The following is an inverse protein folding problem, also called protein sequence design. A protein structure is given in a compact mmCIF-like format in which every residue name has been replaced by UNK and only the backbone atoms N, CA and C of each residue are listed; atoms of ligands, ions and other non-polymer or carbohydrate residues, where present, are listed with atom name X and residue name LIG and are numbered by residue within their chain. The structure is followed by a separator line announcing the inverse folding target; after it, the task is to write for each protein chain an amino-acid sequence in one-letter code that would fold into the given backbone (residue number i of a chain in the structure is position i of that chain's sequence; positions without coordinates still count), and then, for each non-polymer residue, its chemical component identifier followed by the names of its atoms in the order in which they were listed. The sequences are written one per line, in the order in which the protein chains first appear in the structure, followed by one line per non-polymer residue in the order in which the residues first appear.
data_IF_148115152814
#
_entry.id   IF_148115152814
#
_cell.length_a   1.000
_cell.length_b   1.000
_cell.length_c   1.000
_cell.angle_alpha   90.00
_cell.angle_beta   90.00
_cell.angle_gamma   90.00
#
_symmetry.space_group_name_H-M   'P 1'
#
loop_
_entity.id
_entity.type
_entity.pdbx_description
1 polymer ?
#
# COMPACT_ATOMS: atom_id res chain seq x y z
N UNK A 1 -83.67 -35.75 77.79
CA UNK A 1 -82.08 -36.39 77.76
C UNK A 1 -82.37 -36.34 76.05
N UNK A 2 -81.32 -35.42 75.66
CA UNK A 2 -80.35 -34.83 74.36
C UNK A 2 -80.24 -36.13 73.62
N UNK A 3 -80.80 -35.76 72.39
CA UNK A 3 -81.04 -36.36 70.99
C UNK A 3 -79.27 -37.10 70.73
N UNK A 4 -78.97 -38.47 70.16
CA UNK A 4 -77.78 -38.53 69.75
C UNK A 4 -77.39 -39.02 68.19
N UNK A 5 -78.56 -38.91 67.31
CA UNK A 5 -78.13 -39.35 66.19
C UNK A 5 -77.77 -38.26 65.43
N UNK A 6 -77.35 -36.73 65.54
CA UNK A 6 -77.03 -35.90 64.51
C UNK A 6 -75.54 -35.50 65.09
N UNK A 7 -74.80 -37.04 65.70
CA UNK A 7 -73.49 -36.29 65.73
C UNK A 7 -72.69 -36.94 64.18
N UNK A 8 -73.26 -38.22 64.03
CA UNK A 8 -72.91 -39.09 62.84
C UNK A 8 -72.61 -38.54 61.12
N UNK A 9 -73.39 -37.24 60.60
CA UNK A 9 -73.80 -36.74 59.62
C UNK A 9 -72.63 -35.74 59.41
N UNK A 10 -71.96 -34.87 60.17
CA UNK A 10 -70.73 -34.04 60.02
C UNK A 10 -69.98 -34.29 59.92
N UNK A 11 -69.07 -35.22 60.40
CA UNK A 11 -67.80 -36.27 60.44
C UNK A 11 -67.39 -37.09 58.81
N UNK A 12 -68.64 -37.21 58.28
CA UNK A 12 -68.62 -37.80 57.06
C UNK A 12 -68.51 -36.75 55.81
N UNK A 13 -68.73 -36.11 56.00
CA UNK A 13 -68.82 -34.64 55.41
C UNK A 13 -67.61 -34.21 55.23
N UNK A 14 -66.88 -33.77 56.41
CA UNK A 14 -65.88 -33.55 56.38
C UNK A 14 -64.39 -34.28 56.11
N UNK A 15 -65.35 -35.58 55.96
CA UNK A 15 -64.02 -36.45 55.72
C UNK A 15 -63.74 -36.26 53.84
N UNK A 16 -65.09 -36.32 53.64
CA UNK A 16 -65.12 -36.00 51.69
C UNK A 16 -64.55 -34.68 51.07
N UNK A 17 -64.86 -33.84 52.21
CA UNK A 17 -64.19 -32.39 52.04
C UNK A 17 -63.15 -32.16 52.09
N UNK A 18 -62.13 -32.69 52.88
CA UNK A 18 -60.73 -33.12 53.07
C UNK A 18 -60.19 -34.36 51.85
N UNK A 19 -60.59 -35.06 51.39
CA UNK A 19 -60.40 -35.61 50.09
C UNK A 19 -60.31 -35.40 48.58
N UNK A 20 -61.20 -34.39 48.50
CA UNK A 20 -61.57 -33.69 47.34
C UNK A 20 -60.58 -32.62 47.73
N UNK A 21 -60.13 -31.52 48.38
CA UNK A 21 -58.64 -30.96 48.53
C UNK A 21 -57.42 -31.41 48.55
N UNK A 22 -57.14 -32.66 49.22
CA UNK A 22 -56.42 -33.59 48.53
C UNK A 22 -55.94 -33.21 47.08
N UNK A 23 -57.29 -34.23 46.39
CA UNK A 23 -57.23 -34.94 45.45
C UNK A 23 -57.07 -33.33 44.19
N UNK A 24 -57.57 -32.13 44.53
CA UNK A 24 -57.07 -30.91 43.94
C UNK A 24 -55.83 -30.46 44.38
N UNK A 25 -55.36 -30.41 45.11
CA UNK A 25 -53.70 -30.11 45.51
C UNK A 25 -52.88 -30.82 44.66
N UNK A 26 -53.44 -32.58 44.72
CA UNK A 26 -52.51 -33.04 43.54
C UNK A 26 -52.48 -32.70 42.26
N UNK A 27 -53.51 -32.75 41.57
CA UNK A 27 -53.36 -31.93 40.65
C UNK A 27 -52.98 -30.74 40.24
N UNK A 28 -53.62 -29.86 40.64
CA UNK A 28 -52.50 -28.58 40.57
C UNK A 28 -50.57 -28.51 41.07
N UNK A 29 -50.26 -29.50 41.66
CA UNK A 29 -48.85 -30.03 41.92
C UNK A 29 -48.71 -30.49 40.42
N UNK A 30 -49.11 -31.51 39.61
CA UNK A 30 -48.75 -31.91 38.57
C UNK A 30 -48.67 -30.76 37.80
N UNK A 31 -49.93 -30.25 37.51
CA UNK A 31 -50.28 -28.68 36.61
C UNK A 31 -48.89 -28.22 36.65
N UNK A 32 -48.38 -27.23 37.97
CA UNK A 32 -47.46 -26.15 38.13
C UNK A 32 -45.96 -27.37 37.94
N UNK A 33 -45.74 -28.50 37.85
CA UNK A 33 -44.65 -29.71 37.41
C UNK A 33 -44.78 -29.54 35.98
N UNK A 34 -45.75 -29.61 35.28
CA UNK A 34 -45.78 -29.78 33.77
C UNK A 34 -45.47 -28.32 33.13
N UNK A 35 -46.16 -27.18 33.82
CA UNK A 35 -45.59 -26.13 33.20
C UNK A 35 -43.99 -25.89 33.14
N UNK A 36 -44.06 -26.16 34.54
CA UNK A 36 -42.11 -25.82 34.53
C UNK A 36 -41.09 -26.42 33.93
N UNK A 37 -41.50 -27.89 33.11
CA UNK A 37 -40.66 -28.94 32.49
C UNK A 37 -40.95 -28.17 31.46
N UNK A 38 -42.42 -27.97 30.75
CA UNK A 38 -42.51 -27.26 29.42
C UNK A 38 -41.80 -26.11 29.35
N UNK A 39 -41.76 -25.04 30.56
CA UNK A 39 -40.95 -23.90 30.20
C UNK A 39 -39.40 -23.61 30.16
N UNK A 40 -38.67 -25.05 30.88
CA UNK A 40 -37.63 -25.44 30.78
C UNK A 40 -36.63 -26.11 29.31
N UNK A 41 -38.27 -27.13 28.83
CA UNK A 41 -37.65 -27.77 27.47
C UNK A 41 -38.23 -26.19 26.61
N UNK A 42 -38.33 -25.47 26.20
CA UNK A 42 -38.49 -24.63 25.26
C UNK A 42 -37.38 -23.11 25.27
N UNK A 43 -36.92 -23.26 26.71
CA UNK A 43 -35.79 -22.44 27.18
C UNK A 43 -34.76 -22.92 26.26
N UNK A 44 -34.71 -24.15 26.88
CA UNK A 44 -33.17 -24.85 26.22
C UNK A 44 -32.86 -25.11 24.69
N UNK A 45 -34.76 -25.50 23.76
CA UNK A 45 -34.47 -24.85 22.21
C UNK A 45 -34.34 -23.92 21.90
N UNK A 46 -34.66 -22.69 22.30
CA UNK A 46 -34.80 -21.37 22.14
C UNK A 46 -33.03 -21.25 22.31
N UNK A 47 -32.42 -21.09 23.81
CA UNK A 47 -30.90 -20.96 23.82
C UNK A 47 -29.76 -21.89 22.77
N UNK A 48 -30.69 -23.28 22.10
CA UNK A 48 -30.05 -23.91 21.19
C UNK A 48 -29.83 -23.57 19.90
N UNK A 49 -30.77 -23.18 19.64
CA UNK A 49 -31.33 -22.17 18.30
C UNK A 49 -30.52 -20.42 18.33
N UNK A 50 -30.44 -19.70 19.22
CA UNK A 50 -30.00 -18.85 19.86
C UNK A 50 -28.09 -18.91 19.29
N UNK A 51 -28.12 -19.94 20.11
CA UNK A 51 -26.23 -20.27 20.01
C UNK A 51 -25.75 -20.68 18.21
N UNK A 52 -26.69 -21.28 17.81
CA UNK A 52 -26.67 -21.60 16.23
C UNK A 52 -26.96 -20.39 15.20
N UNK A 53 -27.54 -19.66 15.92
CA UNK A 53 -27.97 -18.28 14.69
C UNK A 53 -26.89 -17.46 14.92
N UNK A 54 -26.43 -16.95 16.25
CA UNK A 54 -24.98 -16.58 16.85
C UNK A 54 -23.69 -16.99 16.24
N UNK A 55 -23.13 -18.54 15.87
CA UNK A 55 -22.40 -19.30 15.12
C UNK A 55 -22.47 -18.83 13.71
N UNK A 56 -23.43 -18.84 13.28
CA UNK A 56 -23.53 -18.61 11.55
C UNK A 56 -23.60 -17.40 11.55
N UNK A 57 -23.54 -16.46 12.02
CA UNK A 57 -23.29 -14.79 11.78
C UNK A 57 -22.31 -14.82 11.82
N UNK A 58 -21.09 -14.99 12.05
CA UNK A 58 -19.58 -15.26 11.90
C UNK A 58 -18.67 -16.03 11.22
N UNK A 59 -19.26 -16.93 10.60
CA UNK A 59 -18.75 -18.06 9.59
C UNK A 59 -18.91 -17.36 8.29
N UNK A 60 -19.25 -16.02 7.66
CA UNK A 60 -19.85 -15.93 6.42
C UNK A 60 -18.94 -14.93 5.86
N UNK A 61 -17.79 -14.62 6.35
CA UNK A 61 -16.49 -13.63 5.08
C UNK A 61 -15.35 -14.32 4.70
N UNK A 62 -15.38 -15.26 4.27
CA UNK A 62 -13.82 -15.59 4.90
C UNK A 62 -13.47 -16.23 3.29
N UNK A 63 -13.85 -16.30 1.90
CA UNK A 63 -13.80 -16.58 0.83
C UNK A 63 -13.72 -15.51 -0.33
N UNK A 64 -14.97 -14.21 -0.17
CA UNK A 64 -14.35 -13.54 -1.05
C UNK A 64 -13.51 -12.34 -0.84
N UNK A 65 -13.18 -12.29 0.84
CA UNK A 65 -12.16 -11.05 1.42
C UNK A 65 -10.67 -11.57 0.63
N UNK A 66 -10.85 -13.19 0.86
CA UNK A 66 -9.17 -13.47 0.55
C UNK A 66 -8.82 -13.66 -0.53
N UNK A 67 -9.99 -13.53 -1.57
CA UNK A 67 -9.62 -13.32 -2.96
C UNK A 67 -9.28 -12.04 -3.24
N UNK A 68 -10.43 -10.70 -2.93
CA UNK A 68 -9.87 -9.29 -2.84
C UNK A 68 -8.78 -9.10 -2.13
N UNK A 69 -8.28 -9.59 -1.49
CA UNK A 69 -6.62 -9.35 -0.79
C UNK A 69 -5.82 -10.20 -1.48
N UNK A 70 -5.90 -11.03 -1.89
CA UNK A 70 -5.29 -12.04 -2.81
C UNK A 70 -4.88 -11.17 -4.01
N UNK A 71 -5.78 -10.84 -4.75
CA UNK A 71 -5.59 -9.74 -6.07
C UNK A 71 -5.34 -8.33 -5.48
N UNK A 72 -5.49 -7.56 -4.77
CA UNK A 72 -4.80 -6.50 -3.94
C UNK A 72 -3.45 -7.13 -4.19
N UNK A 73 -3.07 -7.80 -3.56
CA UNK A 73 -1.44 -8.25 -3.27
C UNK A 73 -0.80 -8.67 -4.30
N UNK A 74 -1.59 -9.04 -5.40
CA UNK A 74 -1.14 -10.12 -6.54
C UNK A 74 -0.62 -8.27 -7.74
N UNK A 75 -1.57 -7.55 -7.66
CA UNK A 75 -1.40 -6.15 -7.99
C UNK A 75 -0.22 -5.25 -7.51
N UNK A 76 0.29 -5.44 -6.17
CA UNK A 76 1.10 -4.43 -5.38
C UNK A 76 2.26 -5.44 -6.04
N UNK A 77 2.37 -6.45 -6.35
CA UNK A 77 3.43 -7.19 -6.71
C UNK A 77 4.01 -7.21 -8.27
N UNK A 78 2.97 -7.16 -8.72
CA UNK A 78 2.84 -6.55 -10.38
C UNK A 78 3.33 -4.82 -10.63
N UNK A 79 2.77 -3.68 -9.43
CA UNK A 79 3.67 -2.88 -9.79
C UNK A 79 5.37 -2.45 -9.25
N UNK A 80 5.25 -3.38 -7.93
CA UNK A 80 6.72 -3.40 -7.49
C UNK A 80 7.70 -4.05 -8.51
N UNK A 81 7.09 -5.04 -9.15
CA UNK A 81 7.82 -5.65 -10.26
C UNK A 81 8.36 -4.61 -11.71
N UNK A 82 6.85 -3.86 -11.93
CA UNK A 82 7.19 -2.92 -12.79
C UNK A 82 8.34 -1.69 -12.65
N UNK A 83 8.25 -1.24 -11.39
CA UNK A 83 9.18 -0.24 -11.25
C UNK A 83 10.52 -1.18 -11.04
N UNK A 84 10.92 -2.03 -10.01
CA UNK A 84 11.90 -2.30 -10.39
C UNK A 84 12.60 -2.79 -11.51
N UNK A 85 11.71 -2.84 -12.76
CA UNK A 85 12.27 -3.51 -13.86
C UNK A 85 12.35 -2.58 -14.71
N UNK A 86 12.38 -0.98 -14.54
CA UNK A 86 12.64 0.17 -15.30
C UNK A 86 14.06 0.06 -15.69
N UNK A 87 13.98 0.10 -16.90
CA UNK A 87 15.48 0.63 -17.68
C UNK A 87 15.43 0.90 -19.02
N UNK A 88 16.46 1.82 -18.70
CA UNK A 88 16.74 3.45 -19.92
C UNK A 88 17.94 2.63 -20.85
N UNK A 89 17.41 3.36 -21.83
CA UNK A 89 18.53 3.16 -22.95
C UNK A 89 18.68 4.20 -23.07
N UNK A 90 20.02 4.97 -24.06
CA UNK A 90 19.88 6.30 -24.57
C UNK A 90 20.80 5.63 -26.06
N UNK A 91 20.15 6.33 -26.99
CA UNK A 91 20.67 6.17 -28.54
C UNK A 91 20.92 7.85 -29.16
N UNK A 92 21.42 7.45 -30.21
CA UNK A 92 21.59 8.80 -31.34
C UNK A 92 19.73 9.24 -31.46
N UNK A 93 20.02 10.41 -31.60
CA UNK A 93 18.43 10.97 -31.99
C UNK A 93 18.12 11.29 -33.05
N UNK A 94 16.60 11.51 -33.08
CA UNK A 94 16.14 11.54 -34.43
C UNK A 94 16.42 13.37 -34.80
N UNK A 95 16.49 13.76 -35.81
CA UNK A 95 17.14 15.46 -35.55
C UNK A 95 16.14 16.25 -35.94
N UNK A 96 15.68 17.58 -35.17
CA UNK A 96 14.50 18.14 -35.75
C UNK A 96 13.55 17.94 -34.49
N UNK A 97 13.94 17.58 -33.35
CA UNK A 97 12.99 17.22 -32.35
C UNK A 97 12.64 18.72 -31.52
N UNK A 98 12.16 19.69 -31.09
CA UNK A 98 12.14 20.54 -30.46
C UNK A 98 12.16 20.14 -29.05
N UNK A 99 13.05 21.34 -27.87
CA UNK A 99 13.27 20.43 -26.53
C UNK A 99 12.60 21.59 -25.72
N UNK A 100 11.06 21.88 -25.41
CA UNK A 100 10.66 22.95 -24.81
C UNK A 100 10.58 22.43 -23.47
N UNK A 101 10.64 21.53 -22.73
CA UNK A 101 10.46 20.99 -21.60
C UNK A 101 12.04 21.31 -20.71
N UNK A 102 12.44 22.02 -19.55
CA UNK A 102 13.29 22.27 -18.82
C UNK A 102 13.49 22.35 -17.35
N UNK A 103 14.35 21.53 -17.11
CA UNK A 103 14.41 21.18 -15.10
C UNK A 103 16.00 20.80 -14.78
N UNK A 104 16.21 22.08 -13.75
CA UNK A 104 17.08 22.64 -13.58
C UNK A 104 17.58 21.87 -11.75
N UNK A 105 19.16 21.40 -11.51
CA UNK A 105 18.99 20.69 -10.49
C UNK A 105 20.88 21.12 -10.26
N UNK A 106 20.76 21.68 -9.46
CA UNK A 106 22.32 21.64 -8.40
C UNK A 106 22.65 20.10 -8.31
N UNK A 107 24.12 19.77 -9.04
CA UNK A 107 24.60 18.47 -9.10
C UNK A 107 25.79 18.63 -8.43
N UNK A 108 26.84 18.07 -7.47
CA UNK A 108 27.67 17.48 -7.48
C UNK A 108 28.21 16.01 -7.94
N UNK A 109 29.70 16.65 -8.66
CA UNK A 109 30.05 15.41 -8.86
C UNK A 109 31.47 14.59 -7.89
N UNK A 110 31.43 13.31 -8.11
CA UNK A 110 32.51 13.12 -7.39
C UNK A 110 33.77 13.26 -8.08
N UNK A 111 34.84 13.71 -7.67
CA UNK A 111 36.52 14.15 -7.95
C UNK A 111 36.96 12.87 -8.53
N UNK A 112 37.90 12.34 -9.79
CA UNK A 112 38.40 12.00 -9.99
C UNK A 112 37.33 10.50 -10.19
N UNK A 113 36.62 10.39 -10.39
CA UNK A 113 35.63 8.87 -10.76
C UNK A 113 34.70 9.53 -11.92
N UNK A 114 35.11 8.20 -13.05
CA UNK A 114 34.15 8.01 -13.96
C UNK A 114 32.57 7.80 -13.54
N UNK A 115 31.94 8.68 -13.98
CA UNK A 115 30.23 8.53 -13.79
C UNK A 115 29.21 8.15 -15.04
N UNK A 116 28.92 7.05 -15.38
CA UNK A 116 27.94 7.03 -16.61
C UNK A 116 26.77 7.46 -16.24
N UNK A 117 25.99 8.35 -17.19
CA UNK A 117 24.74 9.11 -17.18
C UNK A 117 24.38 8.37 -19.05
N UNK A 118 23.17 7.12 -18.55
CA UNK A 118 23.18 6.98 -20.18
C UNK A 118 24.54 5.71 -20.54
N UNK A 119 24.70 6.63 -21.70
CA UNK A 119 25.72 5.83 -22.38
C UNK A 119 27.27 7.16 -22.40
N UNK A 120 26.97 7.78 -21.76
CA UNK A 120 27.75 8.86 -21.68
C UNK A 120 28.86 8.82 -20.53
N UNK A 121 30.13 8.74 -20.88
CA UNK A 121 30.54 8.89 -19.52
C UNK A 121 31.16 9.97 -19.42
N UNK A 122 31.19 10.28 -17.89
CA UNK A 122 32.27 11.96 -17.62
C UNK A 122 32.57 11.83 -16.65
N UNK A 123 34.04 12.47 -16.34
CA UNK A 123 34.89 12.05 -15.16
C UNK A 123 34.84 13.76 -15.30
N UNK A 124 35.43 14.10 -14.03
CA UNK A 124 35.30 15.57 -13.74
C UNK A 124 36.70 15.72 -12.37
N UNK A 125 38.16 16.72 -12.99
CA UNK A 125 39.00 16.75 -12.20
C UNK A 125 39.22 18.70 -11.76
N UNK A 126 38.84 18.73 -10.49
CA UNK A 126 39.14 20.21 -9.91
C UNK A 126 40.63 20.10 -9.95
N UNK A 127 41.18 21.34 -10.02
CA UNK A 127 42.03 21.61 -9.96
C UNK A 127 42.42 23.14 -9.58
N UNK A 128 42.70 23.62 -8.00
CA UNK A 128 42.36 24.86 -7.61
C UNK A 128 40.79 25.84 -7.88
N UNK A 129 40.71 26.77 -9.00
CA UNK A 129 39.45 27.29 -9.66
C UNK A 129 39.17 26.60 -10.86
N UNK A 130 39.99 25.84 -11.33
CA UNK A 130 39.17 25.64 -12.95
C UNK A 130 38.99 23.52 -12.43
N UNK A 131 37.76 23.27 -13.80
CA UNK A 131 38.21 22.17 -13.66
C UNK A 131 38.00 21.34 -15.12
N UNK A 132 38.85 20.30 -15.17
CA UNK A 132 38.94 19.31 -16.10
C UNK A 132 37.64 18.64 -16.24
N UNK A 133 36.42 18.87 -17.42
CA UNK A 133 35.77 17.60 -17.60
C UNK A 133 36.08 16.86 -18.77
N UNK A 134 35.97 15.47 -18.67
CA UNK A 134 36.05 14.57 -19.37
C UNK A 134 34.79 13.76 -20.31
N UNK A 135 34.18 14.16 -21.21
CA UNK A 135 32.74 14.05 -21.46
C UNK A 135 32.85 12.93 -22.62
N UNK A 136 32.88 11.44 -22.68
CA UNK A 136 33.05 11.09 -23.63
C UNK A 136 34.47 11.28 -24.68
N UNK A 137 35.55 11.36 -24.17
CA UNK A 137 36.97 11.39 -24.23
C UNK A 137 37.11 12.97 -24.43
N UNK A 138 35.76 13.94 -25.30
CA UNK A 138 36.46 15.11 -25.00
C UNK A 138 36.47 16.15 -24.07
N UNK A 139 37.62 16.39 -23.47
CA UNK A 139 38.24 16.89 -22.15
C UNK A 139 38.02 18.05 -22.45
N UNK A 140 37.66 19.01 -21.61
CA UNK A 140 37.12 20.55 -21.92
C UNK A 140 37.32 21.42 -20.27
N UNK A 141 38.55 21.93 -20.72
CA UNK A 141 38.96 23.07 -19.28
C UNK A 141 37.74 24.13 -19.01
N UNK A 142 37.08 23.98 -17.62
CA UNK A 142 36.16 25.00 -17.61
C UNK A 142 36.46 25.94 -16.19
N UNK A 143 35.88 27.11 -15.90
CA UNK A 143 36.07 28.02 -15.29
C UNK A 143 34.85 28.24 -14.64
N UNK A 144 34.76 29.09 -13.01
CA UNK A 144 33.68 29.41 -12.86
C UNK A 144 32.58 30.43 -13.31
N UNK A 145 30.94 29.46 -13.71
CA UNK A 145 30.48 30.52 -14.73
C UNK A 145 30.67 29.93 -16.26
N UNK A 146 31.52 29.39 -16.57
CA UNK A 146 31.39 28.73 -17.65
C UNK A 146 30.48 27.13 -18.03
N UNK A 147 29.91 27.38 -19.41
CA UNK A 147 28.67 25.95 -19.45
C UNK A 147 29.38 24.74 -20.29
N UNK A 148 29.13 23.78 -20.10
CA UNK A 148 29.46 22.46 -21.12
C UNK A 148 28.30 22.33 -21.61
N UNK A 149 28.22 21.85 -22.65
CA UNK A 149 27.08 21.36 -23.49
C UNK A 149 27.29 19.84 -24.08
N UNK A 150 26.34 18.89 -23.08
CA UNK A 150 26.24 17.34 -23.68
C UNK A 150 25.24 17.51 -24.70
N UNK A 151 26.00 16.59 -25.99
CA UNK A 151 25.66 16.98 -27.24
C UNK A 151 23.74 16.35 -26.84
N UNK A 152 22.92 16.41 -27.63
CA UNK A 152 21.88 16.06 -27.56
C UNK A 152 21.69 14.33 -27.76
N UNK A 153 20.84 13.53 -27.11
CA UNK A 153 20.54 12.00 -26.84
C UNK A 153 19.37 11.44 -26.65
N UNK A 154 18.57 10.60 -27.50
CA UNK A 154 17.51 9.84 -27.15
C UNK A 154 17.43 8.82 -26.23
N UNK A 155 16.39 9.09 -24.78
CA UNK A 155 16.22 8.14 -23.80
C UNK A 155 14.85 7.21 -24.48
N UNK A 156 14.81 6.18 -24.29
CA UNK A 156 13.77 4.95 -23.98
C UNK A 156 13.94 4.27 -23.03
N UNK A 157 12.32 4.90 -22.07
CA UNK A 157 12.13 4.13 -20.59
C UNK A 157 11.19 3.16 -20.94
N UNK A 158 12.15 2.07 -20.49
CA UNK A 158 11.12 0.41 -20.85
C UNK A 158 10.81 0.02 -19.41
N UNK A 159 9.74 -1.31 -19.68
CA UNK A 159 9.43 -1.50 -17.82
C UNK A 159 9.15 -3.05 -18.66
N UNK A 160 9.28 -3.93 -17.59
CA UNK A 160 9.50 -5.23 -17.54
C UNK A 160 10.23 -5.60 -19.10
N UNK A 161 11.18 -5.01 -19.44
CA UNK A 161 12.21 -4.99 -20.55
C UNK A 161 11.89 -4.96 -21.80
N UNK A 162 10.68 -5.12 -21.69
CA UNK A 162 9.40 -4.77 -23.87
C UNK A 162 8.32 -3.70 -23.61
N UNK A 163 7.69 -3.75 -22.38
CA UNK A 163 6.96 -2.33 -22.51
C UNK A 163 7.59 -0.92 -22.55
N UNK A 164 6.98 -0.16 -23.36
CA UNK A 164 7.97 1.23 -23.57
C UNK A 164 7.00 2.24 -23.14
N UNK A 165 7.44 2.81 -22.12
CA UNK A 165 6.87 3.79 -21.08
C UNK A 165 6.75 5.18 -22.04
N UNK A 166 8.21 5.44 -22.00
CA UNK A 166 8.39 7.25 -22.63
C UNK A 166 9.62 6.61 -23.36
N UNK A 167 9.58 7.80 -24.39
CA UNK A 167 10.70 8.02 -25.80
C UNK A 167 11.08 9.66 -25.87
N UNK A 168 11.89 10.56 -25.49
CA UNK A 168 12.04 11.51 -25.34
C UNK A 168 14.05 11.85 -25.91
N UNK A 169 13.97 12.98 -26.40
CA UNK A 169 15.46 13.34 -26.83
C UNK A 169 15.84 14.67 -25.35
N UNK A 170 17.02 14.53 -24.98
CA UNK A 170 17.09 15.01 -23.58
C UNK A 170 18.85 15.76 -24.19
N UNK A 171 19.21 17.08 -23.84
CA UNK A 171 19.95 17.66 -23.53
C UNK A 171 20.32 18.37 -22.69
N UNK A 172 21.65 17.65 -22.18
CA UNK A 172 22.65 18.44 -20.82
C UNK A 172 22.86 19.93 -20.58
N UNK A 173 22.88 20.55 -20.00
CA UNK A 173 23.92 22.03 -20.11
C UNK A 173 24.56 21.68 -18.66
N UNK A 174 25.50 22.12 -18.19
CA UNK A 174 26.48 21.91 -17.24
C UNK A 174 27.08 23.03 -17.06
N UNK A 175 27.04 23.96 -15.80
CA UNK A 175 27.17 25.68 -15.59
C UNK A 175 27.94 25.05 -14.54
N UNK A 176 29.34 25.40 -14.15
CA UNK A 176 30.81 24.88 -13.43
C UNK A 176 29.88 26.33 -12.34
N UNK A 177 29.89 25.89 -11.22
CA UNK A 177 29.71 26.84 -9.93
C UNK A 177 30.74 26.93 -8.64
N UNK A 178 31.83 26.32 -9.27
CA UNK A 178 32.73 26.17 -8.54
C UNK A 178 32.47 24.59 -7.15
N UNK A 179 33.55 24.85 -6.12
CA UNK A 179 33.55 23.77 -5.18
C UNK A 179 32.34 23.89 -3.90
N UNK A 180 31.81 22.29 -3.69
CA UNK A 180 30.98 22.94 -2.66
C UNK A 180 31.35 21.17 -2.04
N UNK A 181 32.00 21.17 -0.71
CA UNK A 181 32.02 19.81 0.42
C UNK A 181 33.14 19.35 -0.57
N UNK A 182 34.14 19.83 -0.95
CA UNK A 182 35.39 18.93 -1.67
C UNK A 182 34.87 18.26 -2.74
N UNK A 183 33.58 18.67 -3.32
CA UNK A 183 33.29 18.05 -4.93
C UNK A 183 32.64 19.23 -6.03
N UNK A 184 33.12 19.10 -6.99
CA UNK A 184 32.49 19.93 -8.02
C UNK A 184 31.30 20.08 -8.20
N UNK A 185 30.72 21.67 -7.81
CA UNK A 185 29.40 21.91 -8.17
C UNK A 185 29.13 22.03 -9.25
N UNK A 186 27.87 22.33 -10.16
CA UNK A 186 27.48 22.49 -11.50
C UNK A 186 25.70 22.47 -10.63
N UNK A 187 25.86 23.69 -12.07
CA UNK A 187 24.20 23.58 -11.71
C UNK A 187 23.54 23.53 -13.12
N UNK A 188 22.95 22.21 -13.19
CA UNK A 188 22.55 21.50 -14.47
C UNK A 188 20.60 21.82 -15.32
N UNK A 189 21.24 21.61 -16.39
CA UNK A 189 19.82 21.78 -16.87
C UNK A 189 19.81 20.94 -18.05
N UNK A 190 18.47 19.97 -17.71
CA UNK A 190 18.37 19.10 -18.43
C UNK A 190 16.88 19.45 -19.33
N UNK A 191 16.67 19.15 -20.72
CA UNK A 191 16.20 19.98 -21.85
C UNK A 191 15.74 18.62 -22.39
N UNK A 192 14.43 18.61 -22.28
CA UNK A 192 13.38 17.49 -23.04
C UNK A 192 12.47 17.94 -23.90
N UNK A 193 12.37 16.80 -24.88
CA UNK A 193 11.31 17.10 -25.79
C UNK A 193 10.08 16.62 -25.33
N UNK A 194 9.52 15.71 -24.17
CA UNK A 194 8.38 15.21 -23.91
C UNK A 194 8.68 15.75 -22.07
N UNK A 195 7.08 15.94 -21.54
CA UNK A 195 7.37 15.98 -20.09
C UNK A 195 7.63 14.70 -19.42
N UNK A 196 9.02 14.91 -18.58
CA UNK A 196 9.62 14.01 -17.93
C UNK A 196 9.18 13.98 -16.44
N UNK A 197 8.67 13.08 -15.96
CA UNK A 197 7.85 12.97 -14.52
C UNK A 197 9.67 13.45 -13.77
N UNK A 198 9.72 13.95 -12.14
CA UNK A 198 11.07 13.68 -11.56
C UNK A 198 11.34 12.28 -11.16
N UNK A 199 10.25 11.26 -10.91
CA UNK A 199 10.92 10.21 -10.38
C UNK A 199 11.60 9.70 -11.49
N UNK A 200 11.46 9.51 -12.89
CA UNK A 200 11.87 9.03 -13.87
C UNK A 200 13.29 9.80 -14.22
N UNK A 201 13.68 11.11 -14.19
CA UNK A 201 14.57 12.15 -14.24
C UNK A 201 15.60 11.41 -13.27
N UNK A 202 15.38 10.81 -12.14
CA UNK A 202 16.42 10.65 -11.07
C UNK A 202 16.75 9.44 -11.26
N UNK A 203 15.97 7.91 -12.08
CA UNK A 203 16.68 7.49 -12.04
C UNK A 203 17.32 7.00 -13.65
N UNK A 204 17.43 8.74 -14.44
CA UNK A 204 18.29 8.64 -15.65
C UNK A 204 19.50 9.23 -14.85
N UNK A 205 19.47 9.59 -13.76
CA UNK A 205 20.85 10.18 -13.02
C UNK A 205 21.44 9.30 -11.86
N UNK A 206 22.33 8.87 -12.52
CA UNK A 206 23.57 7.87 -11.44
C UNK A 206 23.37 8.32 -9.80
N UNK A 207 23.12 7.24 -8.87
CA UNK A 207 23.07 7.47 -7.42
C UNK A 207 24.60 8.31 -6.98
N UNK A 208 25.44 8.16 -7.65
CA UNK A 208 26.94 8.94 -7.83
C UNK A 208 27.02 10.54 -7.40
N UNK A 209 25.95 11.14 -8.35
CA UNK A 209 25.85 12.21 -8.06
C UNK A 209 24.66 12.81 -7.31
N UNK A 210 25.03 13.56 -6.40
CA UNK A 210 23.67 14.29 -5.45
C UNK A 210 23.32 15.30 -6.33
N UNK A 211 21.80 15.28 -7.06
CA UNK A 211 21.28 16.11 -7.97
C UNK A 211 19.94 16.64 -7.19
N UNK A 212 20.04 17.92 -7.02
CA UNK A 212 18.80 18.53 -5.73
C UNK A 212 18.26 19.73 -7.13
N UNK A 213 16.83 19.77 -6.99
CA UNK A 213 15.83 20.39 -7.94
C UNK A 213 16.30 21.73 -7.01
N UNK A 214 16.66 23.11 -8.17
CA UNK A 214 16.97 24.13 -7.82
C UNK A 214 15.78 25.52 -8.65
#
# INVERSE_FOLDING_TARGET
MCSMDDLISQDEQKARDREMEQEKGRKEEQEKQRERAQATEKGRKQGQQEERAREKQTGGSGTGIKVVIALIVLAIIVVVAAFLSLSVSVSNVSPGIALPFTTNYGVTFPEGQTITIGNVHISVLSFENEIISDIDGDRQKLVVGEERVISERRAVITTLGMIKLMDTNFQINLKYKGERDNRAYFDMAVRTSEQVPDLLLRRLLPPEIDARPI
#
